data_IF_760566053043
#
_entry.id   IF_760566053043
#
_cell.length_a   1.000
_cell.length_b   1.000
_cell.length_c   1.000
_cell.angle_alpha   90.00
_cell.angle_beta   90.00
_cell.angle_gamma   90.00
#
_symmetry.space_group_name_H-M   'P 1'
#
loop_
_entity.id
_entity.type
_entity.pdbx_description
1 polymer ?
#
# COMPACT_ATOMS: atom_id res chain seq x y z
N UNK A 1 36.94 -18.89 42.83
CA UNK A 1 36.75 -19.13 41.67
C UNK A 1 35.70 -18.37 40.11
N UNK A 2 35.81 -16.92 40.20
CA UNK A 2 34.66 -15.95 40.33
C UNK A 2 35.11 -15.69 38.69
N UNK A 3 35.64 -16.12 37.58
CA UNK A 3 35.74 -15.21 36.63
C UNK A 3 34.89 -16.04 34.91
N UNK A 4 34.10 -16.64 35.17
CA UNK A 4 33.40 -17.09 34.17
C UNK A 4 32.18 -16.38 33.81
N UNK A 5 31.83 -15.73 34.82
CA UNK A 5 29.84 -14.55 34.17
C UNK A 5 30.79 -13.58 33.95
N UNK A 6 31.60 -12.92 34.11
CA UNK A 6 31.59 -11.67 33.64
C UNK A 6 31.93 -11.33 32.23
N UNK A 7 31.95 -12.20 31.59
CA UNK A 7 32.64 -12.87 30.20
C UNK A 7 31.04 -13.02 29.13
N UNK A 8 30.32 -13.57 29.48
CA UNK A 8 29.35 -13.52 28.95
C UNK A 8 28.10 -12.41 28.72
N UNK A 9 28.12 -11.37 29.35
CA UNK A 9 27.23 -10.25 29.62
C UNK A 9 27.42 -9.00 28.18
N UNK A 10 28.42 -9.17 27.64
CA UNK A 10 28.88 -8.49 26.51
C UNK A 10 28.66 -9.49 25.55
N UNK A 11 28.12 -10.47 25.07
CA UNK A 11 27.95 -11.53 24.31
C UNK A 11 26.25 -11.36 24.25
N UNK A 12 25.99 -11.49 25.07
CA UNK A 12 24.00 -11.57 25.39
C UNK A 12 23.42 -10.09 24.99
N UNK A 13 24.29 -8.41 25.30
CA UNK A 13 23.84 -7.70 25.08
C UNK A 13 23.71 -7.55 23.58
N UNK A 14 24.94 -8.12 22.71
CA UNK A 14 25.34 -7.98 21.32
C UNK A 14 24.27 -8.88 20.24
N UNK A 15 23.95 -10.29 21.15
CA UNK A 15 22.69 -10.74 20.86
C UNK A 15 21.62 -10.26 20.23
N UNK A 16 20.77 -9.26 22.20
CA UNK A 16 20.04 -8.61 22.09
C UNK A 16 20.40 -7.52 20.97
N UNK A 17 21.59 -7.02 20.85
CA UNK A 17 21.60 -5.88 19.60
C UNK A 17 21.15 -6.31 18.25
N UNK A 18 21.92 -7.77 18.11
CA UNK A 18 21.40 -8.57 16.37
C UNK A 18 20.51 -8.53 16.54
N UNK A 19 19.33 -9.40 17.50
CA UNK A 19 17.94 -9.40 17.40
C UNK A 19 16.92 -8.38 17.17
N UNK A 20 17.27 -6.66 17.90
CA UNK A 20 16.82 -5.74 17.44
C UNK A 20 16.90 -4.92 16.14
N UNK A 21 18.17 -5.34 15.73
CA UNK A 21 18.40 -4.93 14.01
C UNK A 21 16.93 -5.99 12.78
N UNK A 22 16.90 -6.92 13.65
CA UNK A 22 16.50 -8.10 12.24
C UNK A 22 14.60 -7.36 11.79
N UNK A 23 14.46 -6.23 12.53
CA UNK A 23 12.65 -6.48 12.30
C UNK A 23 12.22 -5.50 12.03
N UNK A 24 12.90 -4.76 11.14
CA UNK A 24 12.44 -3.71 10.26
C UNK A 24 12.07 -3.68 8.91
N UNK A 25 11.14 -5.25 8.69
CA UNK A 25 10.53 -5.14 7.52
C UNK A 25 9.70 -4.03 7.39
N UNK A 26 10.29 -3.21 6.59
CA UNK A 26 9.03 -2.12 5.50
C UNK A 26 8.12 -2.84 5.03
N UNK A 27 6.94 -3.07 5.86
CA UNK A 27 5.64 -3.69 4.85
C UNK A 27 5.24 -2.54 4.09
N UNK A 28 5.76 -2.52 2.74
CA UNK A 28 5.20 -1.65 1.78
C UNK A 28 3.65 -1.84 1.78
N UNK A 29 2.95 -0.67 2.02
CA UNK A 29 1.12 -0.96 1.70
C UNK A 29 0.91 -1.90 0.75
N UNK A 30 0.42 -2.68 0.83
CA UNK A 30 -0.64 -4.10 -0.15
C UNK A 30 -1.07 -3.22 -1.08
N UNK A 31 -0.87 -3.88 -2.52
CA UNK A 31 -1.60 -3.10 -3.71
C UNK A 31 -2.75 -2.78 -4.07
N UNK A 32 -3.08 -2.09 -4.03
CA UNK A 32 -4.59 -1.12 -4.39
C UNK A 32 -5.31 -2.09 -5.53
N UNK A 33 -4.68 -2.73 -6.37
CA UNK A 33 -5.42 -3.47 -7.41
C UNK A 33 -3.86 -4.06 -8.06
N UNK A 34 -4.58 -5.51 -8.73
CA UNK A 34 -2.89 -6.00 -9.39
C UNK A 34 -1.93 -6.72 -8.48
N UNK A 35 -2.41 -7.22 -7.51
CA UNK A 35 -1.23 -7.98 -6.70
C UNK A 35 -0.31 -9.30 -7.48
N UNK A 36 0.62 -9.07 -7.88
CA UNK A 36 1.44 -9.68 -8.52
C UNK A 36 1.87 -11.46 -8.29
N UNK A 37 1.39 -11.20 -6.45
CA UNK A 37 1.29 -12.49 -5.63
C UNK A 37 -0.12 -13.00 -5.89
N UNK A 38 -0.90 -12.46 -5.89
CA UNK A 38 -2.29 -13.21 -6.08
C UNK A 38 -2.37 -13.61 -7.75
N UNK A 39 -2.75 -14.81 -7.74
CA UNK A 39 -2.80 -15.80 -8.92
C UNK A 39 -4.42 -15.32 -9.89
N UNK A 40 -5.10 -14.61 -8.66
CA UNK A 40 -6.64 -14.46 -8.99
C UNK A 40 -6.46 -13.09 -9.90
N UNK A 41 -6.12 -12.25 -9.63
CA UNK A 41 -5.51 -10.70 -10.51
C UNK A 41 -4.47 -10.51 -10.88
N UNK A 42 -3.52 -11.58 -10.91
CA UNK A 42 -2.29 -11.40 -11.51
C UNK A 42 -2.84 -11.48 -13.33
N UNK A 43 -3.67 -12.63 -13.57
CA UNK A 43 -4.07 -12.68 -15.25
C UNK A 43 -5.08 -11.93 -15.93
N UNK A 44 -5.73 -10.93 -15.05
CA UNK A 44 -6.34 -10.08 -16.15
C UNK A 44 -5.40 -9.74 -16.98
N UNK A 45 -6.15 -9.11 -17.99
CA UNK A 45 -5.77 -7.89 -18.90
C UNK A 45 -5.41 -6.50 -18.48
N UNK A 46 -6.14 -6.43 -17.44
CA UNK A 46 -5.60 -4.85 -17.11
C UNK A 46 -4.68 -4.73 -16.13
N UNK A 47 -4.06 -6.08 -15.46
CA UNK A 47 -2.65 -5.98 -14.72
C UNK A 47 -1.34 -5.94 -15.74
N UNK A 48 -1.73 -6.60 -16.77
CA UNK A 48 -0.35 -6.86 -17.65
C UNK A 48 0.01 -5.29 -18.30
N UNK A 49 1.06 -5.14 -17.80
CA UNK A 49 1.60 -4.04 -18.32
C UNK A 49 2.07 -3.41 -19.56
N UNK A 50 2.36 -4.44 -19.79
CA UNK A 50 2.71 -4.66 -21.43
C UNK A 50 1.76 -4.57 -22.42
N UNK A 51 0.34 -4.43 -21.78
CA UNK A 51 -0.95 -4.57 -22.72
C UNK A 51 -0.66 -2.98 -22.78
N UNK A 52 -0.99 -2.24 -23.92
CA UNK A 52 -2.25 -1.01 -24.33
C UNK A 52 -2.53 -0.08 -23.26
N UNK A 53 -2.18 1.20 -22.92
CA UNK A 53 -3.03 1.46 -21.49
C UNK A 53 -4.72 0.86 -21.98
N UNK A 54 -5.18 1.81 -23.33
CA UNK A 54 -6.61 1.90 -23.74
C UNK A 54 -7.20 0.17 -24.11
N UNK A 55 -6.48 -0.57 -24.03
CA UNK A 55 -6.81 -2.29 -24.27
C UNK A 55 -6.69 -2.80 -22.74
N UNK A 56 -6.20 -2.13 -21.98
CA UNK A 56 -6.39 -2.42 -19.95
C UNK A 56 -7.53 -1.59 -19.46
N UNK A 57 -8.00 -0.66 -19.90
CA UNK A 57 -8.95 0.31 -19.05
C UNK A 57 -10.33 -0.33 -19.79
N UNK A 58 -10.16 -0.70 -20.92
CA UNK A 58 -11.66 -1.48 -22.08
C UNK A 58 -12.08 -2.66 -21.08
N UNK A 59 -10.94 -3.45 -21.10
CA UNK A 59 -10.70 -5.01 -20.22
C UNK A 59 -11.53 -4.74 -18.49
N UNK A 60 -10.99 -3.60 -17.88
CA UNK A 60 -11.51 -3.07 -17.02
C UNK A 60 -12.16 -3.12 -16.44
N UNK A 61 -13.02 -1.85 -16.99
CA UNK A 61 -14.26 -1.49 -17.37
C UNK A 61 -15.82 -2.06 -17.83
N UNK A 62 -14.97 -3.23 -19.10
CA UNK A 62 -15.91 -4.40 -19.45
C UNK A 62 -15.74 -5.37 -18.36
N UNK A 63 -15.48 -5.40 -17.84
CA UNK A 63 -15.74 -6.73 -15.94
C UNK A 63 -16.59 -6.37 -15.36
N UNK A 64 -16.68 -4.90 -14.94
CA UNK A 64 -17.55 -3.97 -14.20
C UNK A 64 -19.31 -4.52 -14.73
N UNK A 65 -19.56 -4.94 -13.26
CA UNK A 65 -20.95 -4.95 -13.51
C UNK A 65 -21.36 -3.07 -13.66
N UNK A 66 -23.05 -3.11 -13.48
CA UNK A 66 -23.31 -1.52 -13.65
C UNK A 66 -23.60 -1.32 -12.53
N UNK A 67 -23.75 -2.12 -11.61
CA UNK A 67 -23.88 -1.54 -10.11
C UNK A 67 -22.43 -1.01 -9.54
N UNK A 68 -21.28 -1.75 -9.82
CA UNK A 68 -20.01 -1.48 -9.33
C UNK A 68 -19.75 -0.59 -10.21
N UNK A 69 -20.03 -0.13 -11.05
CA UNK A 69 -19.84 1.27 -12.12
C UNK A 69 -20.36 2.24 -11.33
N UNK A 70 -21.72 2.47 -10.58
CA UNK A 70 -22.50 3.33 -10.04
C UNK A 70 -21.82 3.57 -8.87
N UNK A 71 -20.88 2.77 -8.20
CA UNK A 71 -20.45 2.64 -6.59
C UNK A 71 -19.15 3.71 -6.69
N UNK A 72 -18.41 3.42 -8.28
CA UNK A 72 -16.92 4.29 -8.34
C UNK A 72 -17.50 5.43 -8.86
N UNK A 73 -18.76 6.06 -9.25
CA UNK A 73 -18.58 7.44 -9.50
C UNK A 73 -18.36 8.37 -8.61
N UNK A 74 -18.23 8.52 -7.13
CA UNK A 74 -17.97 9.35 -6.30
C UNK A 74 -16.55 8.72 -5.60
N UNK A 75 -16.10 9.80 -4.19
CA UNK A 75 -14.92 10.07 -4.46
C UNK A 75 -14.71 8.97 -3.42
N UNK A 76 -15.41 8.23 -2.25
CA UNK A 76 -15.25 7.03 -1.71
C UNK A 76 -15.95 5.96 -2.47
N UNK A 77 -14.82 5.77 -3.31
CA UNK A 77 -14.89 4.21 -4.14
C UNK A 77 -15.05 3.27 -3.62
N UNK A 78 -16.13 2.38 -4.09
CA UNK A 78 -16.58 1.15 -3.39
C UNK A 78 -15.56 0.26 -3.87
N UNK A 79 -15.24 -0.94 -2.59
CA UNK A 79 -14.52 -1.61 -2.97
C UNK A 79 -14.82 -2.85 -4.02
N UNK A 80 -13.97 -3.46 -5.15
CA UNK A 80 -14.56 -4.72 -5.92
C UNK A 80 -14.06 -6.26 -5.88
N UNK A 81 -14.14 -6.45 -4.58
CA UNK A 81 -13.30 -7.49 -4.32
C UNK A 81 -12.99 -8.65 -5.01
N UNK A 82 -14.32 -8.97 -5.80
CA UNK A 82 -13.81 -10.52 -7.15
C UNK A 82 -13.12 -9.65 -8.46
N UNK A 83 -12.66 -8.66 -8.43
CA UNK A 83 -11.56 -7.83 -9.09
C UNK A 83 -10.32 -7.46 -8.46
N UNK A 84 -10.24 -7.74 -7.02
CA UNK A 84 -9.42 -7.49 -6.23
C UNK A 84 -8.92 -5.63 -6.64
N UNK A 85 -9.66 -5.39 -6.42
CA UNK A 85 -9.88 -3.28 -6.02
C UNK A 85 -10.09 -3.26 -4.79
N UNK A 86 -9.38 -2.66 -4.24
CA UNK A 86 -9.41 -1.92 -2.56
C UNK A 86 -10.44 -0.84 -2.86
N UNK A 87 -11.22 -0.23 -1.54
CA UNK A 87 -12.18 1.13 -1.36
C UNK A 87 -10.73 2.08 -1.62
N UNK A 88 -11.28 2.76 -2.54
CA UNK A 88 -10.20 4.06 -2.18
C UNK A 88 -10.76 5.35 -2.26
N UNK A 89 -10.20 6.71 -1.86
CA UNK A 89 -10.50 7.75 -2.18
C UNK A 89 -9.84 8.36 -2.93
N UNK A 90 -10.36 8.91 -3.99
CA UNK A 90 -9.59 9.68 -5.20
C UNK A 90 -9.26 11.36 -4.74
N UNK A 91 -10.01 11.96 -4.00
CA UNK A 91 -10.63 13.85 -3.48
C UNK A 91 -9.50 13.66 -2.65
N UNK A 92 -8.22 14.28 -3.20
CA UNK A 92 -6.85 15.14 -2.15
C UNK A 92 -6.67 16.20 -2.66
N UNK A 93 -6.36 16.72 -2.03
CA UNK A 93 -6.25 18.68 -2.01
C UNK A 93 -4.69 19.03 -1.71
N UNK A 94 -4.03 19.73 -2.85
CA UNK A 94 -2.98 20.16 -2.69
C UNK A 94 -2.48 21.21 -3.08
N UNK A 95 -3.25 22.49 -3.08
CA UNK A 95 -2.91 24.04 -3.14
C UNK A 95 -2.01 24.72 -3.43
N UNK A 96 -1.45 24.56 -1.55
CA UNK A 96 -0.08 25.47 -1.60
C UNK A 96 0.30 24.34 -0.68
N UNK A 97 0.55 22.93 -0.98
CA UNK A 97 1.17 22.06 -0.39
C UNK A 97 0.11 21.33 -0.04
N UNK A 98 0.54 19.56 0.15
CA UNK A 98 -0.27 18.76 0.76
C UNK A 98 -0.95 18.84 1.68
N UNK A 99 -2.29 18.80 1.02
CA UNK A 99 -3.51 19.30 2.47
C UNK A 99 -3.54 18.10 2.99
N UNK A 100 -3.94 17.86 4.91
CA UNK A 100 -4.55 17.14 5.50
C UNK A 100 -5.98 16.82 5.78
N UNK A 101 -6.93 18.17 4.93
CA UNK A 101 -8.11 17.59 4.85
C UNK A 101 -8.34 17.27 3.59
N UNK A 102 -9.62 16.30 4.08
CA UNK A 102 -10.41 15.41 3.17
C UNK A 102 -9.79 14.19 2.94
N UNK A 103 -10.58 13.20 2.46
CA UNK A 103 -10.57 11.77 3.10
C UNK A 103 -9.59 10.88 1.84
N UNK A 104 -8.71 11.70 0.83
CA UNK A 104 -7.68 11.26 0.44
C UNK A 104 -6.71 10.70 0.71
N UNK A 105 -5.70 10.86 -0.32
CA UNK A 105 -4.24 10.71 0.68
C UNK A 105 -3.63 10.76 1.38
N UNK A 106 -3.24 10.54 2.62
CA UNK A 106 -2.61 10.98 4.02
C UNK A 106 -1.16 10.02 3.78
N UNK A 107 -0.58 11.44 3.72
CA UNK A 107 1.31 10.94 4.37
C UNK A 107 1.44 11.07 5.32
N UNK A 108 2.72 10.58 5.72
CA UNK A 108 3.03 10.38 7.30
C UNK A 108 4.29 11.64 7.04
N UNK A 109 4.32 12.33 7.97
CA UNK A 109 5.39 13.23 8.45
C UNK A 109 5.02 14.70 8.63
N UNK A 110 5.31 15.75 9.15
CA UNK A 110 5.09 17.17 10.04
C UNK A 110 5.30 17.72 8.13
N UNK A 111 4.53 18.56 7.39
CA UNK A 111 4.72 19.35 6.39
C UNK A 111 4.71 20.39 6.75
N UNK A 112 5.91 20.95 6.48
CA UNK A 112 6.09 22.56 6.89
C UNK A 112 5.51 23.21 6.25
N UNK A 113 4.83 23.57 6.90
CA UNK A 113 3.86 24.73 6.82
C UNK A 113 4.10 25.94 6.35
N UNK A 114 4.61 26.61 4.99
CA UNK A 114 5.25 27.88 4.79
C UNK A 114 3.74 28.57 5.11
N UNK A 115 4.35 30.05 5.95
CA UNK A 115 3.31 30.65 6.86
C UNK A 115 2.92 30.99 7.64
#
# INVERSE_FOLDING_TARGET
>A
MDAKITSALPFLSFLLFLLCLSNHTVESRAPFACDAKNGLTRSFKFCRVSVPLHARVRDLIGRLTLQEKIRLLVNNAAAVPRLGIQGYEWWSEALHGVSNVGPGTKFGGAFPRGH
#
